data_IF_688781827355
#
_entry.id   IF_688781827355
#
_cell.length_a   1.000
_cell.length_b   1.000
_cell.length_c   1.000
_cell.angle_alpha   90.00
_cell.angle_beta   90.00
_cell.angle_gamma   90.00
#
_symmetry.space_group_name_H-M   'P 1'
#
loop_
_entity.id
_entity.type
_entity.pdbx_description
1 polymer ?
#
# COMPACT_ATOMS: atom_id res chain seq x y z
N UNK A 1 0.84 6.70 -6.32
CA UNK A 1 1.32 8.19 -5.27
C UNK A 1 -0.10 8.42 -4.53
N UNK A 2 -0.13 7.92 -3.02
CA UNK A 2 -1.85 8.39 -2.49
C UNK A 2 -1.90 9.71 -2.15
N UNK A 3 -3.04 10.38 -3.72
CA UNK A 3 -3.34 11.69 -3.14
C UNK A 3 -4.41 11.85 -1.92
N UNK A 4 -4.09 12.84 -1.76
CA UNK A 4 -5.10 13.08 -0.06
C UNK A 4 -6.13 14.45 -0.89
N UNK A 5 -6.95 14.60 -0.82
CA UNK A 5 -8.05 15.23 -1.38
C UNK A 5 -7.99 16.77 -0.46
N UNK A 6 -8.19 16.10 0.99
CA UNK A 6 -8.24 17.47 1.75
C UNK A 6 -7.89 16.41 3.48
N UNK A 7 -6.52 17.17 3.82
CA UNK A 7 -6.07 16.86 4.86
C UNK A 7 -6.97 17.13 6.25
N UNK A 8 -7.18 16.10 7.37
CA UNK A 8 -7.30 16.13 8.05
C UNK A 8 -6.71 16.18 9.46
N UNK A 9 -6.94 16.46 10.78
CA UNK A 9 -6.68 16.08 12.20
C UNK A 9 -6.03 14.14 11.98
N UNK A 10 -7.20 13.71 11.41
CA UNK A 10 -6.56 12.16 11.11
C UNK A 10 -5.81 11.60 10.21
N UNK A 11 -5.60 12.64 8.96
CA UNK A 11 -4.46 12.11 7.93
C UNK A 11 -3.12 12.37 8.54
N UNK A 12 -3.32 13.85 9.32
CA UNK A 12 -2.29 14.10 9.87
C UNK A 12 -1.24 13.24 10.84
N UNK A 13 -2.20 12.83 11.80
CA UNK A 13 -2.08 11.92 12.84
C UNK A 13 -1.52 10.50 12.27
N UNK A 14 -2.25 9.97 11.37
CA UNK A 14 -1.51 8.67 10.14
C UNK A 14 -0.03 9.17 9.60
N UNK A 15 0.23 10.28 8.87
CA UNK A 15 1.78 10.73 8.56
C UNK A 15 2.24 10.38 9.81
N UNK A 16 1.98 10.98 10.37
CA UNK A 16 3.26 11.54 11.62
C UNK A 16 3.91 9.93 12.55
N UNK A 17 2.57 9.12 12.80
CA UNK A 17 2.51 7.62 12.99
C UNK A 17 3.43 6.80 11.93
N UNK A 18 3.29 7.32 10.62
CA UNK A 18 3.55 6.42 9.79
C UNK A 18 5.08 6.62 9.27
N UNK A 19 5.45 7.93 9.69
CA UNK A 19 7.09 8.68 9.68
C UNK A 19 7.73 8.06 11.24
N UNK A 20 6.84 7.73 12.37
CA UNK A 20 7.53 7.20 13.62
C UNK A 20 7.98 8.27 13.97
N UNK A 21 7.45 9.77 14.14
CA UNK A 21 8.10 11.15 14.82
C UNK A 21 7.15 10.76 16.29
N UNK A 22 7.50 11.57 17.17
CA UNK A 22 6.86 11.76 18.15
C UNK A 22 6.09 13.17 17.53
N UNK A 23 4.97 13.08 18.70
CA UNK A 23 4.45 14.93 18.63
C UNK A 23 5.23 15.86 18.28
N UNK A 24 6.17 16.30 19.22
CA UNK A 24 7.28 17.45 19.31
C UNK A 24 7.81 17.25 17.86
N UNK A 25 8.07 16.39 17.59
CA UNK A 25 9.43 16.52 16.54
C UNK A 25 8.52 16.48 15.51
N UNK A 26 7.21 16.19 14.68
CA UNK A 26 6.50 16.08 13.89
C UNK A 26 5.67 17.65 13.84
N UNK A 27 5.37 18.50 14.70
CA UNK A 27 5.33 19.76 15.34
C UNK A 27 6.38 20.76 14.57
N UNK A 28 7.49 20.21 15.17
CA UNK A 28 8.51 21.34 14.97
C UNK A 28 8.73 20.64 13.22
N UNK A 29 8.89 19.77 12.77
CA UNK A 29 8.64 19.76 11.28
C UNK A 29 7.80 20.66 10.34
N UNK A 30 6.74 20.92 10.82
CA UNK A 30 5.61 21.34 10.40
C UNK A 30 5.49 22.67 10.85
N UNK A 31 6.87 23.54 11.79
CA UNK A 31 6.55 24.68 12.53
C UNK A 31 5.34 24.90 13.36
N UNK A 32 4.76 24.50 13.82
CA UNK A 32 3.72 24.46 14.67
C UNK A 32 3.68 23.92 15.90
N UNK A 33 2.52 24.78 16.85
CA UNK A 33 2.84 24.06 18.45
C UNK A 33 2.42 22.30 18.16
N UNK A 34 3.16 21.63 19.40
CA UNK A 34 2.19 19.78 19.49
C UNK A 34 1.22 20.37 19.85
N UNK A 35 0.20 21.11 20.54
CA UNK A 35 -0.89 21.82 20.86
C UNK A 35 -1.81 21.40 19.84
N UNK A 36 -1.54 22.14 18.31
CA UNK A 36 -2.19 21.68 17.60
C UNK A 36 -2.48 20.35 17.16
N UNK A 37 -1.40 19.65 17.03
CA UNK A 37 -1.30 17.97 17.06
C UNK A 37 -1.96 17.23 18.09
N UNK A 38 -2.06 18.14 19.45
CA UNK A 38 -3.07 17.09 20.61
C UNK A 38 -4.44 17.70 19.94
N UNK A 39 -4.59 18.81 19.74
CA UNK A 39 -6.29 18.86 19.14
C UNK A 39 -6.93 18.15 18.08
N UNK A 40 -5.94 18.01 16.78
CA UNK A 40 -6.26 17.35 15.64
C UNK A 40 -6.03 15.94 16.29
N UNK A 41 -5.54 15.05 17.19
CA UNK A 41 -5.54 13.98 17.64
C UNK A 41 -7.15 13.50 18.63
N UNK A 42 -7.82 15.01 19.34
CA UNK A 42 -8.89 15.00 20.34
C UNK A 42 -9.80 15.23 18.75
N UNK A 43 -9.98 15.72 17.80
CA UNK A 43 -10.69 16.47 16.87
C UNK A 43 -10.02 15.74 15.47
N UNK A 44 -10.68 13.97 15.05
CA UNK A 44 -9.78 13.99 13.98
C UNK A 44 -10.44 14.62 12.44
N UNK A 45 -11.01 15.05 12.71
CA UNK A 45 -12.00 15.81 11.56
C UNK A 45 -11.98 17.31 11.26
N UNK A 46 -10.86 17.92 11.86
CA UNK A 46 -10.32 19.00 11.44
C UNK A 46 -9.74 19.66 10.75
N UNK A 47 -10.02 20.10 9.74
CA UNK A 47 -9.04 20.46 8.14
C UNK A 47 -8.23 21.26 8.35
N UNK A 48 -7.01 21.00 7.94
CA UNK A 48 -5.56 22.19 8.67
C UNK A 48 -6.03 23.14 7.59
N UNK A 49 -5.19 24.60 8.13
CA UNK A 49 -5.08 25.51 7.11
C UNK A 49 -4.76 24.91 5.72
N UNK A 50 -4.56 26.00 4.65
CA UNK A 50 -4.46 25.67 3.61
C UNK A 50 -2.77 25.27 3.52
N UNK A 51 -2.45 26.70 4.38
CA UNK A 51 -0.78 26.57 4.32
C UNK A 51 -0.10 25.19 5.07
N UNK A 52 -0.82 24.24 5.98
CA UNK A 52 -0.81 23.37 6.63
C UNK A 52 -0.70 22.02 5.45
N UNK A 53 -1.53 21.93 4.83
CA UNK A 53 -2.05 20.92 4.20
C UNK A 53 -0.90 21.17 2.95
N UNK A 54 -0.29 22.10 2.32
CA UNK A 54 0.34 22.19 1.21
C UNK A 54 2.18 21.97 1.92
N UNK A 55 2.22 21.71 3.13
CA UNK A 55 3.49 21.14 3.99
C UNK A 55 2.88 20.25 4.37
N UNK A 56 1.76 19.06 4.42
CA UNK A 56 1.38 17.42 5.14
C UNK A 56 1.71 17.23 3.18
N UNK A 57 1.42 17.99 2.74
CA UNK A 57 1.83 16.78 1.15
C UNK A 57 2.99 16.97 0.68
N UNK A 58 4.15 17.95 1.26
CA UNK A 58 5.44 17.95 0.86
C UNK A 58 6.09 16.66 1.53
N UNK A 59 5.27 16.68 2.77
CA UNK A 59 5.85 15.87 3.88
C UNK A 59 5.70 14.57 2.95
N UNK A 60 4.33 14.00 2.92
CA UNK A 60 3.82 12.73 2.27
C UNK A 60 4.74 12.71 1.20
N UNK A 61 4.63 13.58 0.05
CA UNK A 61 5.43 13.19 -1.01
C UNK A 61 7.16 13.20 -0.50
N UNK A 62 8.38 13.58 0.35
CA UNK A 62 9.51 12.87 0.92
C UNK A 62 9.31 12.13 1.44
N UNK A 63 8.38 11.21 2.13
CA UNK A 63 8.39 10.00 2.93
C UNK A 63 9.23 9.02 1.97
N UNK A 64 9.47 8.18 3.39
CA UNK A 64 10.56 6.90 2.59
C UNK A 64 9.02 5.75 2.06
N UNK A 65 9.09 5.34 0.83
CA UNK A 65 7.76 4.02 0.20
C UNK A 65 7.26 3.48 1.68
N UNK A 66 8.12 2.60 2.44
CA UNK A 66 7.69 1.90 3.82
C UNK A 66 6.37 3.04 4.58
N UNK A 67 7.36 4.38 4.92
CA UNK A 67 6.36 5.44 5.26
C UNK A 67 4.69 5.33 4.66
N UNK A 68 4.99 5.60 3.28
CA UNK A 68 3.62 5.28 2.28
C UNK A 68 2.74 4.14 2.46
N UNK A 69 3.17 3.36 2.35
CA UNK A 69 2.95 1.80 3.03
C UNK A 69 2.00 2.04 4.58
N UNK A 70 2.80 2.26 5.48
CA UNK A 70 2.01 2.66 7.01
C UNK A 70 1.06 3.58 6.84
N UNK A 71 1.15 4.69 5.91
CA UNK A 71 0.46 5.64 6.10
C UNK A 71 -1.15 5.12 5.47
N UNK A 72 -1.07 4.68 4.68
CA UNK A 72 -2.21 3.85 3.88
C UNK A 72 -2.81 2.53 4.45
N UNK A 73 -2.04 2.08 5.07
CA UNK A 73 -2.23 1.16 6.62
C UNK A 73 -3.27 2.00 7.49
N UNK A 74 -2.68 2.47 7.82
CA UNK A 74 -3.00 3.59 9.18
C UNK A 74 -4.53 3.72 8.64
N UNK A 75 -4.46 4.14 7.90
CA UNK A 75 -6.04 5.07 6.77
C UNK A 75 -7.19 4.02 6.57
N UNK A 76 -6.75 2.77 6.64
CA UNK A 76 -7.35 1.69 5.73
C UNK A 76 -7.56 1.64 4.31
N UNK A 77 -6.32 2.43 3.74
CA UNK A 77 -6.97 2.13 2.13
C UNK A 77 -5.56 1.26 1.81
N UNK A 78 -4.96 0.27 2.20
CA UNK A 78 -4.54 -0.61 1.79
C UNK A 78 -5.62 -1.84 2.07
N UNK A 79 -6.16 -1.61 2.43
CA UNK A 79 -7.78 -2.86 1.95
C UNK A 79 -8.54 -3.07 0.91
N UNK A 80 -7.99 -1.96 -0.34
CA UNK A 80 -8.42 -2.06 -2.01
C UNK A 80 -7.25 -2.51 -2.36
N UNK A 81 -6.32 -3.68 -1.82
CA UNK A 81 -5.63 -4.97 -2.22
C UNK A 81 -6.30 -5.96 -1.87
N UNK A 82 -7.88 -6.23 -2.75
CA UNK A 82 -7.99 -7.09 -2.28
C UNK A 82 -7.47 -8.17 -2.41
N UNK A 83 -7.50 -9.39 -1.73
CA UNK A 83 -6.90 -10.65 -1.57
C UNK A 83 -6.60 -10.93 -2.97
N UNK A 84 -5.55 -11.55 -3.44
CA UNK A 84 -5.23 -11.53 -5.08
C UNK A 84 -6.64 -12.68 -5.36
N UNK A 85 -7.39 -12.07 -6.15
CA UNK A 85 -8.64 -13.52 -6.33
C UNK A 85 -8.69 -14.46 -6.21
N UNK A 86 -9.11 -15.47 -4.77
CA UNK A 86 -8.46 -16.84 -5.25
C UNK A 86 -9.00 -17.56 -5.97
N UNK A 87 -10.29 -16.64 -6.78
CA UNK A 87 -10.59 -17.85 -8.05
C UNK A 87 -9.80 -17.74 -8.76
N UNK A 88 -9.54 -16.71 -9.53
CA UNK A 88 -8.15 -16.60 -10.65
C UNK A 88 -7.07 -17.50 -10.08
N UNK A 89 -6.54 -17.12 -8.55
CA UNK A 89 -5.53 -18.31 -8.60
C UNK A 89 -5.75 -18.84 -8.96
N UNK A 90 -6.78 -19.81 -7.97
CA UNK A 90 -7.42 -21.29 -8.79
C UNK A 90 -7.21 -22.08 -9.76
N UNK A 91 -7.74 -20.84 -10.73
CA UNK A 91 -8.07 -20.97 -12.33
C UNK A 91 -7.02 -21.08 -12.42
N UNK A 92 -5.87 -20.27 -12.25
CA UNK A 92 -4.57 -20.17 -13.19
C UNK A 92 -3.61 -21.70 -12.80
N UNK A 93 -3.93 -22.19 -11.74
CA UNK A 93 -3.13 -23.68 -11.01
C UNK A 93 -4.19 -24.42 -11.61
N UNK A 94 -5.29 -24.63 -11.89
CA UNK A 94 -6.13 -25.88 -12.85
C UNK A 94 -5.79 -25.58 -13.88
N UNK A 95 -5.41 -24.88 -14.54
CA UNK A 95 -5.01 -24.69 -15.98
C UNK A 95 -3.33 -24.76 -16.09
N UNK A 96 -2.89 -24.39 -15.30
CA UNK A 96 -1.34 -25.01 -15.16
C UNK A 96 -1.13 -26.81 -15.07
N UNK A 97 -1.93 -27.08 -14.77
CA UNK A 97 -1.97 -28.84 -14.36
C UNK A 97 -2.75 -29.12 -15.63
N UNK A 98 -3.87 -28.72 -16.39
CA UNK A 98 -4.09 -29.57 -17.43
C UNK A 98 -3.16 -29.00 -18.52
N UNK A 99 -2.57 -28.00 -18.57
CA UNK A 99 -0.90 -27.76 -19.16
C UNK A 99 -0.17 -28.85 -19.56
N UNK A 100 0.35 -29.57 -17.70
CA UNK A 100 1.25 -30.30 -17.54
C UNK A 100 0.61 -31.54 -17.79
N UNK A 101 -0.79 -32.22 -17.97
CA UNK A 101 -0.93 -33.09 -18.48
C UNK A 101 -0.81 -33.40 -19.87
N UNK A 102 -1.57 -32.02 -20.59
CA UNK A 102 -1.37 -32.32 -22.41
C UNK A 102 0.37 -32.12 -22.80
N UNK A 103 0.99 -31.70 -21.90
CA UNK A 103 2.63 -31.83 -21.99
C UNK A 103 2.76 -33.14 -22.03
N UNK A 104 2.48 -33.97 -20.50
CA UNK A 104 2.99 -35.49 -20.44
C UNK A 104 2.36 -36.78 -21.67
N UNK A 105 0.98 -36.18 -22.15
CA UNK A 105 0.28 -36.85 -22.97
C UNK A 105 1.46 -36.96 -24.51
N UNK A 106 1.61 -35.52 -24.98
CA UNK A 106 2.42 -35.41 -26.04
C UNK A 106 3.74 -35.97 -26.21
N UNK A 107 4.36 -36.26 -24.71
CA UNK A 107 5.87 -37.16 -24.58
C UNK A 107 5.34 -38.44 -24.62
N UNK A 108 4.45 -38.97 -24.37
CA UNK A 108 3.69 -40.54 -24.23
C UNK A 108 3.25 -40.97 -25.64
N UNK A 109 3.22 -40.27 -26.91
CA UNK A 109 2.88 -40.30 -27.63
C UNK A 109 4.01 -40.42 -28.78
N UNK A 110 5.38 -39.96 -28.53
CA UNK A 110 6.45 -40.46 -29.43
C UNK A 110 7.43 -41.70 -29.24
N UNK A 111 7.11 -42.62 -29.18
CA UNK A 111 7.90 -44.08 -28.76
C UNK A 111 8.41 -44.42 -29.96
N UNK A 112 8.45 -43.68 -31.00
CA UNK A 112 8.73 -44.29 -32.41
C UNK A 112 9.86 -43.61 -33.01
N UNK A 113 10.87 -43.43 -32.24
CA UNK A 113 12.24 -43.20 -33.37
C UNK A 113 13.39 -43.35 -33.00
N UNK A 114 13.38 -44.75 -32.81
CA UNK A 114 14.56 -46.28 -32.74
C UNK A 114 15.94 -45.47 -34.33
N UNK A 115 16.73 -45.76 -34.02
CA UNK A 115 17.62 -45.56 -34.80
C UNK A 115 17.94 -46.79 -35.96
N UNK A 116 17.28 -46.97 -36.93
CA UNK A 116 17.62 -47.92 -37.71
C UNK A 116 19.67 -47.96 -38.35
N UNK A 117 19.68 -49.51 -38.20
CA UNK A 117 21.26 -49.60 -37.98
C UNK A 117 21.78 -49.57 -39.58
#
# INVERSE_FOLDING_TARGET
>A
MTVIEEWTGRHAHALRTALRLTNEAFAEQLGISPRTLTKWRERPELVPSPFLQEALDTYLKKAPPEAHLRFAANLGLDQDRGPIDKTVLTQLNTALGDLTRVLARLQAEDPERSPSP
#
